data_IF_505984979645
#
_entry.id   IF_505984979645
#
_cell.length_a   1.000
_cell.length_b   1.000
_cell.length_c   1.000
_cell.angle_alpha   90.00
_cell.angle_beta   90.00
_cell.angle_gamma   90.00
#
_symmetry.space_group_name_H-M   'P 1'
#
loop_
_entity.id
_entity.type
_entity.pdbx_description
1 polymer ?
#
# COMPACT_ATOMS: atom_id res chain seq x y z
N UNK A 1 33.91 3.48 -57.20
CA UNK A 1 32.61 4.35 -57.11
C UNK A 1 32.16 5.08 -55.74
N UNK A 2 32.80 6.56 -55.86
CA UNK A 2 32.32 7.67 -54.54
C UNK A 2 30.90 7.67 -54.36
N UNK A 3 29.71 7.96 -52.91
CA UNK A 3 29.21 8.31 -52.69
C UNK A 3 29.25 7.95 -50.94
N UNK A 4 28.67 8.86 -49.76
CA UNK A 4 28.59 10.13 -49.74
C UNK A 4 29.08 10.16 -47.78
N UNK A 5 28.77 11.67 -47.73
CA UNK A 5 28.66 12.03 -46.59
C UNK A 5 27.46 11.90 -45.79
N UNK A 6 27.31 11.31 -44.63
CA UNK A 6 26.31 11.72 -43.66
C UNK A 6 27.11 11.88 -42.29
N UNK A 7 26.17 13.69 -42.56
CA UNK A 7 26.78 14.54 -41.55
C UNK A 7 26.08 13.95 -40.02
N UNK A 8 26.59 14.21 -38.83
CA UNK A 8 26.05 13.84 -37.82
C UNK A 8 24.60 14.13 -37.49
N UNK A 9 23.34 13.85 -36.90
CA UNK A 9 21.83 14.90 -36.78
C UNK A 9 22.74 14.90 -35.32
N UNK A 10 22.42 15.97 -35.07
CA UNK A 10 22.52 16.50 -33.38
C UNK A 10 21.20 15.77 -31.57
N UNK A 11 21.79 14.58 -31.76
CA UNK A 11 21.01 13.92 -30.96
C UNK A 11 20.94 14.42 -29.29
N UNK A 12 19.68 15.45 -29.70
CA UNK A 12 19.13 16.47 -28.49
C UNK A 12 19.25 15.29 -26.91
N UNK A 13 19.90 15.10 -26.03
CA UNK A 13 20.48 14.69 -24.93
C UNK A 13 19.06 15.70 -24.21
N UNK A 14 17.38 15.69 -24.41
CA UNK A 14 16.96 15.30 -23.06
C UNK A 14 17.19 14.21 -22.33
N UNK A 15 18.02 14.49 -21.10
CA UNK A 15 18.16 13.61 -20.16
C UNK A 15 16.84 13.53 -19.44
N UNK A 16 16.59 12.29 -19.73
CA UNK A 16 15.10 11.84 -18.68
C UNK A 16 15.30 11.98 -17.25
N UNK A 17 15.01 13.37 -17.12
CA UNK A 17 14.92 14.20 -15.47
C UNK A 17 13.97 12.51 -14.67
N UNK A 18 14.33 12.04 -13.78
CA UNK A 18 13.35 11.52 -13.22
C UNK A 18 12.26 12.42 -13.10
N UNK A 19 11.40 12.07 -13.09
CA UNK A 19 10.42 12.66 -13.22
C UNK A 19 9.85 12.35 -11.91
N UNK A 20 10.01 12.96 -10.69
CA UNK A 20 9.40 13.24 -9.39
C UNK A 20 8.30 12.09 -9.52
N UNK A 21 8.48 10.99 -9.20
CA UNK A 21 7.35 9.77 -9.46
C UNK A 21 6.10 10.78 -8.57
N UNK A 22 4.98 11.63 -8.83
CA UNK A 22 4.00 11.79 -8.26
C UNK A 22 3.81 11.03 -6.56
N UNK A 23 4.11 11.40 -5.35
CA UNK A 23 4.59 11.33 -4.02
C UNK A 23 3.24 10.21 -4.09
N UNK A 24 3.03 8.74 -4.55
CA UNK A 24 1.50 8.00 -4.89
C UNK A 24 1.07 7.35 -4.05
N UNK A 25 0.94 8.27 -2.92
CA UNK A 25 0.46 8.07 -1.83
C UNK A 25 0.46 6.25 -1.62
N UNK A 26 1.58 5.71 -1.55
CA UNK A 26 1.88 4.44 -1.10
C UNK A 26 1.62 4.13 0.22
N UNK A 27 -0.04 4.47 1.07
CA UNK A 27 -0.55 3.74 1.71
C UNK A 27 -0.05 2.33 2.60
N UNK A 28 1.09 2.49 2.89
CA UNK A 28 1.91 1.09 3.38
C UNK A 28 0.96 0.55 4.91
N UNK A 29 0.96 -0.46 4.79
CA UNK A 29 0.39 -1.37 6.67
C UNK A 29 1.18 -0.14 7.61
N UNK A 30 1.94 0.01 7.55
CA UNK A 30 2.67 0.98 8.43
C UNK A 30 1.54 2.18 8.81
N UNK A 31 1.48 3.10 7.93
CA UNK A 31 0.59 4.01 7.80
C UNK A 31 -0.49 4.19 8.70
N UNK A 32 -1.09 2.64 7.95
CA UNK A 32 -2.59 2.12 8.71
C UNK A 32 -2.72 1.59 10.12
N UNK A 33 -1.05 1.58 10.81
CA UNK A 33 -0.89 0.67 12.25
C UNK A 33 -1.23 1.91 12.99
N UNK A 34 -0.36 3.36 12.44
CA UNK A 34 -0.71 4.36 12.96
C UNK A 34 -1.69 5.28 12.90
N UNK A 35 -2.61 5.22 11.87
CA UNK A 35 -3.84 5.67 11.99
C UNK A 35 -4.67 4.62 12.94
N UNK A 36 -4.80 3.56 12.61
CA UNK A 36 -5.41 2.82 14.01
C UNK A 36 -4.92 3.33 15.32
N UNK A 37 -3.74 3.54 15.77
CA UNK A 37 -3.46 4.21 17.10
C UNK A 37 -3.97 5.07 16.94
N UNK A 38 -4.38 6.25 16.25
CA UNK A 38 -4.66 7.66 16.80
C UNK A 38 -6.47 7.63 16.66
N UNK A 39 -7.09 6.10 16.27
CA UNK A 39 -8.32 6.06 15.84
C UNK A 39 -8.89 5.56 17.69
N UNK A 40 -7.87 5.41 18.73
CA UNK A 40 -8.20 4.91 20.06
C UNK A 40 -8.35 6.52 20.85
N UNK A 41 -7.79 7.22 19.75
CA UNK A 41 -7.89 9.33 20.42
C UNK A 41 -9.68 9.64 20.54
N UNK A 42 -10.41 9.31 19.20
CA UNK A 42 -11.51 9.59 18.96
C UNK A 42 -12.46 8.56 19.34
N UNK A 43 -12.43 7.49 19.15
CA UNK A 43 -13.35 6.42 19.70
C UNK A 43 -12.72 5.34 20.19
N UNK A 44 -12.34 5.11 21.32
CA UNK A 44 -11.95 3.87 21.97
C UNK A 44 -12.43 2.28 21.35
N UNK A 45 -13.98 2.72 21.25
CA UNK A 45 -15.10 0.95 21.41
C UNK A 45 -14.30 0.92 19.88
N UNK A 46 -14.14 1.85 18.66
CA UNK A 46 -14.10 1.33 17.36
C UNK A 46 -12.60 0.88 17.23
N UNK A 47 -11.70 1.61 18.13
CA UNK A 47 -9.97 0.95 18.22
C UNK A 47 -10.27 -0.33 18.53
N UNK A 48 -10.89 -0.70 19.46
CA UNK A 48 -10.52 -1.97 20.13
C UNK A 48 -11.41 -2.97 18.59
N UNK A 49 -12.64 -2.66 18.26
CA UNK A 49 -13.06 -3.54 17.44
C UNK A 49 -12.26 -3.79 15.86
N UNK A 50 -11.64 -2.24 15.56
CA UNK A 50 -10.43 -2.87 14.62
C UNK A 50 -8.85 -3.40 14.99
N UNK A 51 -8.45 -3.05 16.18
CA UNK A 51 -7.60 -3.93 17.09
C UNK A 51 -7.64 -5.04 16.71
N UNK A 52 -8.68 -5.80 17.22
CA UNK A 52 -8.86 -7.23 17.22
C UNK A 52 -9.00 -7.90 15.32
N UNK A 53 -9.58 -7.18 14.68
CA UNK A 53 -9.84 -7.67 13.22
C UNK A 53 -8.41 -7.27 12.73
N UNK A 54 -7.12 -6.54 13.07
CA UNK A 54 -5.89 -6.41 12.58
C UNK A 54 -5.05 -7.27 12.78
N UNK A 55 -5.33 -7.91 14.41
CA UNK A 55 -4.50 -8.78 15.02
C UNK A 55 -5.10 -10.65 14.40
N UNK A 56 -6.30 -10.22 13.61
CA UNK A 56 -6.51 -11.76 12.94
C UNK A 56 -5.67 -11.93 11.75
N UNK A 57 -5.90 -10.54 11.14
CA UNK A 57 -5.32 -10.35 9.92
C UNK A 57 -3.97 -10.70 10.00
N UNK A 58 -3.28 -10.25 10.87
CA UNK A 58 -1.62 -10.45 11.16
C UNK A 58 -1.37 -11.55 11.29
N UNK A 59 -1.88 -11.89 12.21
CA UNK A 59 -1.75 -13.60 12.30
C UNK A 59 -2.13 -14.72 11.46
N UNK A 60 -3.03 -14.71 10.35
CA UNK A 60 -3.44 -15.64 9.54
C UNK A 60 -2.10 -14.90 8.37
N UNK A 61 -2.21 -13.63 7.92
CA UNK A 61 -1.07 -13.64 6.99
C UNK A 61 0.64 -14.21 7.31
N UNK A 62 0.77 -13.75 8.60
CA UNK A 62 1.89 -14.26 9.48
C UNK A 62 2.30 -15.89 8.88
N UNK A 63 0.99 -16.77 9.31
CA UNK A 63 1.11 -18.32 8.88
C UNK A 63 1.20 -18.83 7.43
N UNK A 64 0.79 -17.53 6.70
CA UNK A 64 1.33 -17.49 4.93
C UNK A 64 2.81 -17.53 4.41
N UNK A 65 3.10 -16.23 5.28
CA UNK A 65 4.27 -15.96 5.03
C UNK A 65 5.36 -17.14 5.41
N UNK A 66 5.21 -17.92 6.85
CA UNK A 66 6.09 -18.36 7.10
C UNK A 66 5.70 -20.17 6.47
N UNK A 67 4.72 -20.45 5.39
CA UNK A 67 4.57 -21.29 4.41
C UNK A 67 5.09 -20.89 3.17
N UNK A 68 4.90 -20.00 2.76
CA UNK A 68 5.04 -19.33 1.17
C UNK A 68 6.02 -19.89 0.17
N UNK A 69 7.44 -19.61 0.93
CA UNK A 69 8.37 -20.85 0.00
C UNK A 69 8.50 -21.90 0.19
N UNK A 70 7.32 -22.80 0.90
CA UNK A 70 7.38 -24.42 1.17
C UNK A 70 6.01 -24.59 0.45
N UNK A 71 5.10 -23.92 -0.25
CA UNK A 71 3.68 -23.94 -0.89
C UNK A 71 4.43 -24.19 -2.75
N UNK A 72 3.82 -25.06 -3.60
CA UNK A 72 4.11 -24.89 -4.93
C UNK A 72 3.82 -23.20 -5.41
N UNK A 73 4.17 -22.91 -6.61
CA UNK A 73 4.13 -21.87 -6.87
C UNK A 73 2.68 -21.25 -7.51
N UNK A 74 2.03 -22.47 -8.39
CA UNK A 74 0.78 -22.39 -8.65
C UNK A 74 -0.25 -21.83 -7.21
N UNK A 75 0.12 -22.60 -6.28
CA UNK A 75 -0.59 -21.93 -4.76
C UNK A 75 -0.70 -20.64 -4.27
N UNK A 76 0.52 -20.22 -4.40
CA UNK A 76 1.42 -19.43 -4.07
C UNK A 76 1.11 -18.09 -4.85
N UNK A 77 0.78 -17.99 -6.32
CA UNK A 77 -0.10 -16.83 -7.01
C UNK A 77 -1.61 -17.15 -6.79
N UNK A 78 -1.90 -18.36 -6.62
CA UNK A 78 -3.81 -18.28 -6.37
C UNK A 78 -3.88 -17.41 -4.87
N UNK A 79 -3.26 -17.58 -4.15
CA UNK A 79 -3.80 -17.08 -2.78
C UNK A 79 -2.94 -15.80 -2.30
N UNK A 80 -1.91 -15.52 -2.54
CA UNK A 80 -0.70 -13.87 -2.66
C UNK A 80 -1.98 -12.85 -2.87
N UNK A 81 -2.62 -12.82 -3.58
CA UNK A 81 -3.56 -11.77 -4.24
C UNK A 81 -4.86 -11.51 -2.79
N UNK A 82 -5.21 -12.38 -2.19
CA UNK A 82 -6.18 -12.80 -1.22
C UNK A 82 -5.52 -12.10 0.59
N UNK A 83 -4.12 -12.27 0.31
CA UNK A 83 -3.51 -11.84 2.15
C UNK A 83 -3.16 -10.82 1.59
N UNK A 84 -2.79 -9.88 0.33
CA UNK A 84 -2.37 -8.46 -0.03
C UNK A 84 -3.84 -7.78 0.21
N UNK A 85 -4.67 -8.07 -0.60
CA UNK A 85 -6.24 -7.54 -0.30
C UNK A 85 -7.03 -7.23 1.01
N UNK A 86 -6.60 -8.36 1.97
CA UNK A 86 -7.40 -8.22 2.99
C UNK A 86 -6.36 -7.28 3.89
N UNK A 87 -5.16 -6.74 3.93
CA UNK A 87 -4.71 -6.13 4.52
C UNK A 87 -4.95 -4.45 4.11
N UNK A 88 -4.93 -4.64 2.99
CA UNK A 88 -5.24 -3.22 2.36
C UNK A 88 -6.84 -2.89 2.28
N UNK A 89 -8.11 -3.68 2.04
CA UNK A 89 -9.35 -3.36 2.76
C UNK A 89 -9.29 -3.18 3.97
N UNK A 90 -8.85 -3.61 4.81
CA UNK A 90 -9.16 -3.45 6.26
C UNK A 90 -8.44 -1.98 6.50
N UNK A 91 -7.15 -1.56 6.03
CA UNK A 91 -6.87 -0.40 5.96
C UNK A 91 -7.20 0.69 5.43
N UNK A 92 -8.39 0.58 4.22
CA UNK A 92 -8.85 1.79 4.01
C UNK A 92 -10.46 1.97 4.51
N UNK A 93 -11.02 0.66 5.38
CA UNK A 93 -11.69 0.44 7.01
C UNK A 93 -11.69 1.78 7.70
N UNK A 94 -10.65 1.62 7.84
CA UNK A 94 -9.91 2.14 9.06
C UNK A 94 -9.83 3.61 8.93
N UNK A 95 -8.84 4.23 7.48
CA UNK A 95 -8.93 5.30 7.30
C UNK A 95 -10.47 6.11 6.94
N UNK A 96 -10.99 4.97 6.21
CA UNK A 96 -12.41 5.87 6.06
C UNK A 96 -13.56 5.94 7.44
N UNK A 97 -12.93 5.30 8.65
CA UNK A 97 -13.60 5.75 9.87
C UNK A 97 -12.64 6.89 10.47
N UNK A 98 -11.44 6.81 10.74
CA UNK A 98 -11.10 7.98 11.15
C UNK A 98 -11.12 9.07 10.57
N UNK A 99 -11.41 9.10 9.04
CA UNK A 99 -11.37 10.56 8.72
C UNK A 99 -13.17 11.06 8.60
N UNK A 100 -14.23 9.88 9.48
CA UNK A 100 -15.17 10.93 9.73
C UNK A 100 -15.31 11.09 10.81
N UNK A 101 -14.41 11.06 11.64
CA UNK A 101 -14.57 10.97 13.28
C UNK A 101 -13.48 12.43 13.33
N UNK A 102 -12.84 12.90 12.59
CA UNK A 102 -11.57 13.70 12.69
C UNK A 102 -12.79 14.79 12.26
N UNK A 103 -13.33 14.48 11.34
CA UNK A 103 -14.59 15.68 10.15
C UNK A 103 -15.90 16.34 11.24
N UNK A 104 -16.26 15.14 12.02
CA UNK A 104 -17.41 15.48 13.38
C UNK A 104 -16.91 16.03 14.10
N UNK A 105 -15.69 15.75 14.25
CA UNK A 105 -15.21 16.60 15.60
C UNK A 105 -14.90 17.83 15.00
N UNK A 106 -14.22 18.38 13.73
CA UNK A 106 -13.96 19.65 13.12
C UNK A 106 -15.27 20.57 12.82
N UNK A 107 -16.19 19.70 13.19
CA UNK A 107 -17.47 20.89 12.75
C UNK A 107 -18.55 20.78 14.48
N UNK A 108 -18.24 20.64 15.16
CA UNK A 108 -18.04 20.65 17.05
C UNK A 108 -17.58 21.99 17.60
#
# INVERSE_FOLDING_TARGET
MRYESDAPVPVSTHAGQPKPEANSNTYSAEQCRKELDVLKVYNKASYNKYEAEYQVIASKTGKYMEVKDSISPDINEMVMPAYQFQIREFCFRVKSRLTELVIRQARQ
#
